data_IF_796032717903
#
_entry.id   IF_796032717903
#
_cell.length_a   1.000
_cell.length_b   1.000
_cell.length_c   1.000
_cell.angle_alpha   90.00
_cell.angle_beta   90.00
_cell.angle_gamma   90.00
#
_symmetry.space_group_name_H-M   'P 1'
#
loop_
_entity.id
_entity.type
_entity.pdbx_description
1 polymer ?
#
# COMPACT_ATOMS: atom_id res chain seq x y z
N UNK A 1 -17.02 5.70 15.36
CA UNK A 1 -16.76 4.78 14.83
C UNK A 1 -15.60 4.15 14.02
N UNK A 2 -14.90 3.98 15.01
CA UNK A 2 -13.36 3.32 14.31
C UNK A 2 -14.04 3.04 12.58
N UNK A 3 -12.97 3.45 11.65
CA UNK A 3 -12.86 3.02 9.79
C UNK A 3 -12.14 1.51 10.01
N UNK A 4 -12.31 0.53 9.54
CA UNK A 4 -11.80 -0.57 9.57
C UNK A 4 -10.51 -0.10 8.05
N UNK A 5 -9.26 -0.71 8.88
CA UNK A 5 -8.16 -0.81 7.61
C UNK A 5 -8.53 -1.26 6.31
N UNK A 6 -7.90 -1.23 5.92
CA UNK A 6 -7.97 -1.36 3.77
C UNK A 6 -6.92 -1.88 3.89
N UNK A 7 -6.93 -3.03 2.76
CA UNK A 7 -6.22 -3.58 2.16
C UNK A 7 -5.96 -3.36 0.49
N UNK A 8 -5.02 -2.25 0.13
CA UNK A 8 -5.50 -1.92 -0.93
C UNK A 8 -4.08 -2.42 -2.27
N UNK A 9 -4.42 -2.72 -3.58
CA UNK A 9 -3.02 -2.74 -4.08
C UNK A 9 -3.34 -2.14 -5.46
N UNK A 10 -2.15 -1.82 -6.27
CA UNK A 10 -2.14 -1.42 -7.46
C UNK A 10 -1.24 -1.73 -8.40
N UNK A 11 -1.04 -1.56 -9.76
CA UNK A 11 0.24 -1.54 -10.47
C UNK A 11 0.25 -0.20 -10.53
N UNK A 12 2.00 -0.46 -10.75
CA UNK A 12 2.51 1.80 -11.17
C UNK A 12 2.09 1.86 -12.31
N UNK A 13 1.62 2.99 -12.86
CA UNK A 13 1.48 3.61 -13.91
C UNK A 13 2.31 4.09 -14.73
N UNK A 14 3.71 4.69 -13.76
CA UNK A 14 4.60 5.66 -14.45
C UNK A 14 5.65 5.06 -13.43
N UNK A 15 7.07 5.09 -13.99
CA UNK A 15 8.33 4.60 -13.52
C UNK A 15 9.05 5.72 -12.69
N UNK A 16 8.54 5.43 -11.52
CA UNK A 16 9.89 6.11 -10.66
C UNK A 16 10.83 6.40 -10.93
N UNK A 17 11.67 7.72 -10.75
CA UNK A 17 13.35 8.11 -11.23
C UNK A 17 13.78 7.44 -10.25
N UNK A 18 13.38 7.69 -9.03
CA UNK A 18 14.51 7.21 -7.63
C UNK A 18 14.27 5.48 -7.26
N UNK A 19 13.17 4.56 -8.00
CA UNK A 19 12.48 3.28 -7.45
C UNK A 19 12.35 2.70 -9.10
N UNK A 20 12.75 2.76 -9.84
CA UNK A 20 12.52 2.49 -11.20
C UNK A 20 12.12 0.84 -11.41
N UNK A 21 12.40 -0.21 -10.58
CA UNK A 21 12.37 -1.75 -10.47
C UNK A 21 10.95 -1.95 -9.87
N UNK A 22 10.24 -0.76 -8.86
CA UNK A 22 8.80 -1.29 -8.60
C UNK A 22 7.92 -1.26 -9.67
N UNK A 23 7.18 -2.15 -9.47
CA UNK A 23 5.98 -2.69 -10.10
C UNK A 23 4.50 -2.61 -9.85
N UNK A 24 4.16 -2.27 -8.35
CA UNK A 24 3.04 -2.26 -7.90
C UNK A 24 3.36 -2.37 -6.33
N UNK A 25 2.13 -1.57 -5.85
CA UNK A 25 1.93 -0.92 -4.38
C UNK A 25 0.87 -1.70 -3.66
N UNK A 26 1.86 -2.14 -2.45
CA UNK A 26 0.19 -2.71 -1.26
C UNK A 26 0.69 -1.44 -0.30
N UNK A 27 -1.00 -1.07 -0.34
CA UNK A 27 -1.24 -0.06 1.23
C UNK A 27 -1.65 -1.02 1.98
N UNK A 28 -1.29 -1.43 3.27
CA UNK A 28 -1.75 -2.47 4.35
C UNK A 28 -2.25 -1.22 5.48
N UNK A 29 -3.37 -1.55 5.60
CA UNK A 29 -3.87 -0.84 6.29
C UNK A 29 -3.58 -1.73 8.14
N UNK A 30 -3.04 -0.87 9.16
CA UNK A 30 -2.70 -1.44 10.35
C UNK A 30 -3.07 -0.79 11.35
N UNK A 31 -4.20 -2.04 12.21
CA UNK A 31 -4.19 -1.57 13.59
C UNK A 31 -3.30 -0.41 14.57
N UNK A 32 -4.23 0.57 15.28
CA UNK A 32 -3.36 0.79 16.12
C UNK A 32 -3.95 1.31 17.38
N UNK A 33 -3.03 0.68 18.47
CA UNK A 33 -3.70 0.67 20.20
C UNK A 33 -4.19 2.18 20.51
N UNK A 34 -5.36 2.22 20.91
CA UNK A 34 -6.06 3.20 21.28
C UNK A 34 -7.44 3.32 21.45
N UNK A 35 -8.27 3.19 21.96
CA UNK A 35 -9.60 3.83 21.52
C UNK A 35 -9.78 5.12 20.61
N UNK A 36 -10.06 5.04 19.48
CA UNK A 36 -10.80 5.44 18.31
C UNK A 36 -9.24 6.13 17.35
N UNK A 37 -8.51 5.37 17.52
CA UNK A 37 -7.09 6.05 17.27
C UNK A 37 -7.27 5.39 15.33
N UNK A 38 -6.90 6.52 14.13
CA UNK A 38 -6.97 6.15 13.08
C UNK A 38 -6.16 5.11 12.44
N UNK A 39 -6.44 3.88 11.63
CA UNK A 39 -5.41 3.16 11.00
C UNK A 39 -4.48 3.87 10.36
N UNK A 40 -2.95 3.32 10.59
CA UNK A 40 -1.99 3.51 9.68
C UNK A 40 -1.28 2.82 8.53
N UNK A 41 -0.61 3.42 7.69
CA UNK A 41 -0.81 2.64 6.65
C UNK A 41 0.93 2.15 6.28
N UNK A 42 0.94 0.23 5.89
CA UNK A 42 2.54 0.30 5.59
C UNK A 42 2.09 0.32 3.76
N UNK A 43 3.24 1.03 3.07
CA UNK A 43 3.28 1.31 2.02
C UNK A 43 4.22 0.28 1.30
N UNK A 44 3.91 -1.07 0.75
CA UNK A 44 4.68 -2.14 0.63
C UNK A 44 5.40 -2.17 -0.92
N UNK A 45 6.21 -1.64 -1.59
CA UNK A 45 6.92 -1.75 -2.71
C UNK A 45 7.24 -3.03 -3.37
N UNK A 46 6.36 -3.56 -4.12
CA UNK A 46 6.99 -4.78 -4.98
C UNK A 46 7.94 -4.83 -6.25
N UNK A 47 8.91 -4.69 -6.53
CA UNK A 47 9.35 -5.29 -7.72
C UNK A 47 8.77 -6.69 -8.41
N UNK A 48 8.09 -7.22 -8.04
CA UNK A 48 6.95 -8.74 -8.41
C UNK A 48 6.57 -9.32 -6.95
N UNK A 49 5.14 -8.65 -7.14
CA UNK A 49 4.01 -9.16 -6.29
C UNK A 49 4.04 -10.43 -6.17
N UNK A 50 3.87 -11.45 -7.51
CA UNK A 50 3.30 -12.47 -7.97
C UNK A 50 4.37 -13.76 -6.80
N UNK A 51 6.02 -13.57 -6.79
CA UNK A 51 7.21 -14.11 -6.67
C UNK A 51 7.48 -13.15 -4.50
N UNK A 52 6.41 -12.60 -4.55
CA UNK A 52 6.87 -11.62 -3.34
C UNK A 52 7.76 -10.88 -2.79
N UNK A 53 8.62 -10.64 -4.24
CA UNK A 53 9.74 -9.58 -4.32
C UNK A 53 9.45 -8.35 -3.80
N UNK A 54 10.05 -7.65 -2.63
CA UNK A 54 9.54 -6.56 -2.27
C UNK A 54 11.03 -6.02 -2.50
N UNK A 55 10.89 -4.64 -3.20
CA UNK A 55 12.24 -3.81 -2.95
C UNK A 55 12.05 -3.16 -1.57
N UNK A 56 11.40 -2.47 -0.59
CA UNK A 56 11.14 -2.27 0.50
C UNK A 56 9.58 -1.72 0.71
N UNK A 57 9.85 -0.97 2.13
CA UNK A 57 8.12 -0.65 2.52
C UNK A 57 8.64 0.78 3.32
N UNK A 58 7.63 1.64 3.75
CA UNK A 58 7.64 2.88 4.17
C UNK A 58 5.89 2.99 5.10
N UNK A 59 6.23 3.54 6.10
CA UNK A 59 4.98 3.61 7.28
C UNK A 59 4.24 4.95 6.92
N UNK A 60 3.24 5.13 6.42
CA UNK A 60 2.24 6.71 6.17
C UNK A 60 1.39 6.48 7.83
N UNK A 61 1.16 7.86 7.18
CA UNK A 61 0.32 7.86 9.41
C UNK A 61 -1.51 7.98 8.97
N UNK A 62 -1.64 7.91 7.54
CA UNK A 62 -2.98 8.03 7.12
C UNK A 62 -3.05 7.36 5.43
N UNK A 63 -4.27 6.79 5.22
CA UNK A 63 -4.92 6.23 4.13
C UNK A 63 -4.54 7.87 2.69
N UNK A 64 -5.14 8.92 3.02
CA UNK A 64 -4.68 9.96 2.24
C UNK A 64 -3.59 10.30 2.05
N UNK A 65 -2.99 10.41 3.13
CA UNK A 65 -0.68 10.18 2.52
C UNK A 65 -0.67 9.53 2.05
N UNK A 66 -0.96 7.96 2.02
CA UNK A 66 -0.32 7.11 1.12
C UNK A 66 -0.46 6.84 -0.16
N UNK A 67 -2.23 7.32 -0.19
CA UNK A 67 -2.20 7.59 -1.91
C UNK A 67 -1.60 9.00 -2.69
N UNK A 68 -1.35 9.86 -1.80
CA UNK A 68 -1.09 10.98 -2.19
C UNK A 68 0.32 10.88 -2.59
N UNK A 69 1.10 10.10 -1.76
CA UNK A 69 2.21 9.71 -2.27
C UNK A 69 2.20 9.03 -3.88
N UNK A 70 1.39 7.89 -3.23
CA UNK A 70 1.41 6.58 -4.30
C UNK A 70 0.92 7.37 -6.21
N UNK A 71 0.27 8.51 -5.95
CA UNK A 71 -0.57 8.63 -7.01
C UNK A 71 0.76 9.94 -7.42
N UNK A 72 1.89 11.03 -6.60
CA UNK A 72 2.74 11.46 -6.93
C UNK A 72 4.22 10.88 -7.62
N UNK A 73 4.38 9.70 -6.67
CA UNK A 73 5.58 8.66 -7.86
C UNK A 73 5.45 8.21 -8.00
N UNK A 74 3.99 7.15 -8.32
CA UNK A 74 3.62 5.82 -8.87
C UNK A 74 3.08 6.11 -10.24
N UNK A 75 2.33 7.49 -10.15
CA UNK A 75 0.88 7.79 -11.17
C UNK A 75 -0.32 7.07 -10.92
N UNK A 76 -0.57 6.39 -9.49
CA UNK A 76 -1.33 5.27 -9.17
C UNK A 76 -2.46 6.42 -8.59
N UNK A 77 -3.68 6.34 -9.65
CA UNK A 77 -4.83 7.22 -9.03
C UNK A 77 -5.81 6.00 -8.14
N UNK A 78 -6.82 7.23 -8.15
CA UNK A 78 -7.92 6.52 -7.03
C UNK A 78 -8.58 5.06 -7.19
N UNK A 79 -9.00 4.93 -8.74
CA UNK A 79 -9.38 4.34 -9.59
C UNK A 79 -8.34 2.30 -9.65
N UNK A 80 -7.46 3.41 -9.82
CA UNK A 80 -6.34 1.93 -10.13
C UNK A 80 -6.02 0.72 -8.73
N UNK A 81 -6.50 1.66 -7.45
CA UNK A 81 -6.53 0.51 -6.39
C UNK A 81 -7.99 -0.30 -6.53
N UNK A 82 -7.65 -1.60 -6.41
CA UNK A 82 -8.17 -2.84 -5.78
C UNK A 82 -8.41 -3.34 -3.80
N UNK A 83 -9.11 -3.45 -3.84
CA UNK A 83 -8.97 -4.36 -2.72
C UNK A 83 -8.41 -5.27 -3.04
N UNK A 84 -8.06 -6.23 -1.43
CA UNK A 84 -7.39 -6.99 -1.77
C UNK A 84 -8.01 -8.21 -1.21
N UNK A 85 -7.92 -9.65 -1.19
CA UNK A 85 -8.59 -10.52 -1.03
C UNK A 85 -7.62 -11.05 -0.01
N UNK A 86 -8.87 -12.30 1.10
CA UNK A 86 -8.20 -12.71 1.80
C UNK A 86 -6.51 -13.49 2.09
N UNK A 87 -6.52 -14.07 0.66
CA UNK A 87 -5.29 -15.25 0.72
C UNK A 87 -4.71 -13.73 0.01
N UNK A 88 -4.31 -13.12 -0.57
CA UNK A 88 -3.82 -11.94 -0.68
C UNK A 88 -3.30 -11.12 0.63
N UNK A 89 -3.75 -10.87 1.31
CA UNK A 89 -3.92 -10.29 2.95
C UNK A 89 -2.87 -11.16 3.49
N UNK A 90 -3.58 -12.79 3.92
CA UNK A 90 -2.75 -13.54 4.57
C UNK A 90 -1.30 -13.81 4.03
N UNK A 91 -0.94 -13.82 2.66
CA UNK A 91 0.38 -13.87 2.02
C UNK A 91 1.71 -12.57 2.59
N UNK A 92 0.71 -11.26 3.47
CA UNK A 92 2.02 -10.04 3.94
C UNK A 92 2.07 -10.41 5.33
N UNK A 93 3.49 -11.33 4.99
CA UNK A 93 4.36 -11.98 6.42
C UNK A 93 4.74 -10.66 6.98
N UNK A 94 4.35 -9.53 8.21
CA UNK A 94 5.02 -8.79 8.92
C UNK A 94 5.70 -8.92 10.13
#
# INVERSE_FOLDING_TARGET
MKKPPLYLFAKVRCICEYRPSVTAIVLFGLEVEGEDEPPVYMEIRFIDYTSQQIEGDHLMLSLEEALEYAQADYGIHQTDWRAMNQEEIDRITW
#
